data_IF_554324065760
#
_entry.id   IF_554324065760
#
_cell.length_a   1.000
_cell.length_b   1.000
_cell.length_c   1.000
_cell.angle_alpha   90.00
_cell.angle_beta   90.00
_cell.angle_gamma   90.00
#
_symmetry.space_group_name_H-M   'P 1'
#
loop_
_entity.id
_entity.type
_entity.pdbx_description
1 polymer ?
#
# COMPACT_ATOMS: atom_id res chain seq x y z
N UNK A 1 -34.83 -23.46 -20.19
CA UNK A 1 -34.00 -23.43 -19.25
C UNK A 1 -34.13 -21.95 -18.88
N UNK A 2 -34.43 -21.84 -17.75
CA UNK A 2 -34.86 -20.54 -16.90
C UNK A 2 -33.60 -19.76 -15.91
N UNK A 3 -33.81 -18.44 -16.78
CA UNK A 3 -32.56 -17.26 -16.12
C UNK A 3 -33.27 -17.09 -14.24
N UNK A 4 -32.14 -18.03 -13.47
CA UNK A 4 -32.18 -18.01 -12.19
C UNK A 4 -30.99 -18.99 -11.67
N UNK A 5 -29.96 -17.68 -11.33
CA UNK A 5 -28.82 -18.06 -10.48
C UNK A 5 -27.71 -17.14 -10.69
N UNK A 6 -28.10 -16.21 -10.71
CA UNK A 6 -27.11 -14.66 -10.72
C UNK A 6 -27.72 -14.16 -9.85
N UNK A 7 -26.28 -14.29 -8.45
CA UNK A 7 -26.49 -13.77 -7.02
C UNK A 7 -26.06 -12.15 -7.39
N UNK A 8 -26.74 -10.98 -7.59
CA UNK A 8 -26.53 -9.56 -8.15
C UNK A 8 -25.43 -8.93 -6.93
N UNK A 9 -25.01 -9.80 -5.91
CA UNK A 9 -24.55 -8.90 -4.55
C UNK A 9 -22.64 -10.06 -4.57
N UNK A 10 -21.95 -10.94 -5.78
CA UNK A 10 -21.02 -11.09 -6.18
C UNK A 10 -20.22 -11.51 -7.40
N UNK A 11 -19.89 -10.09 -7.81
CA UNK A 11 -18.89 -9.77 -8.80
C UNK A 11 -18.13 -8.72 -8.77
N UNK A 12 -17.53 -8.96 -7.92
CA UNK A 12 -16.31 -8.18 -7.39
C UNK A 12 -15.22 -8.53 -8.53
N UNK A 13 -15.07 -7.85 -9.65
CA UNK A 13 -13.98 -8.08 -10.85
C UNK A 13 -12.48 -8.42 -9.67
N UNK A 14 -11.98 -9.52 -10.60
CA UNK A 14 -10.29 -9.86 -9.60
C UNK A 14 -9.75 -9.16 -9.53
N UNK A 15 -9.25 -8.46 -8.58
CA UNK A 15 -8.67 -7.57 -8.17
C UNK A 15 -7.18 -8.59 -8.34
N UNK A 16 -5.76 -7.82 -9.88
CA UNK A 16 -4.72 -8.70 -9.60
C UNK A 16 -3.49 -8.92 -8.78
N UNK A 17 -3.16 -9.76 -8.55
CA UNK A 17 -2.52 -10.02 -7.82
C UNK A 17 -1.26 -9.62 -7.81
N UNK A 18 -0.19 -9.00 -6.88
CA UNK A 18 1.71 -8.62 -7.01
C UNK A 18 1.64 -9.83 -8.47
N UNK A 19 1.95 -10.98 -7.93
CA UNK A 19 2.82 -12.04 -9.12
C UNK A 19 2.30 -11.88 -10.08
N UNK A 20 0.69 -11.45 -10.37
CA UNK A 20 0.42 -11.37 -11.79
C UNK A 20 0.43 -10.22 -12.38
N UNK A 21 0.71 -9.06 -11.75
CA UNK A 21 1.52 -7.47 -11.85
C UNK A 21 2.56 -7.77 -12.52
N UNK A 22 3.85 -8.76 -11.86
CA UNK A 22 5.02 -8.93 -12.72
C UNK A 22 5.41 -9.88 -13.65
N UNK A 23 4.51 -10.64 -13.16
CA UNK A 23 3.79 -11.71 -14.93
C UNK A 23 3.48 -10.84 -16.27
N UNK A 24 2.76 -9.84 -16.10
CA UNK A 24 2.64 -9.16 -17.18
C UNK A 24 3.98 -8.26 -16.86
N UNK A 25 5.11 -7.74 -16.87
CA UNK A 25 5.92 -6.74 -16.52
C UNK A 25 5.36 -5.68 -16.11
N UNK A 26 4.26 -4.52 -15.30
CA UNK A 26 3.54 -3.97 -15.01
C UNK A 26 4.76 -3.56 -13.73
N UNK A 27 4.55 -2.05 -13.87
CA UNK A 27 5.27 -1.39 -12.74
C UNK A 27 4.33 -1.69 -11.65
N UNK A 28 5.17 -1.71 -10.16
CA UNK A 28 4.18 -2.28 -9.08
C UNK A 28 4.83 -1.68 -8.47
N UNK A 29 3.80 -0.99 -7.34
CA UNK A 29 3.11 -0.31 -6.22
C UNK A 29 3.81 -1.04 -4.74
N UNK A 30 4.75 -1.12 -4.25
CA UNK A 30 4.80 -1.64 -2.95
C UNK A 30 4.85 -0.67 -1.94
N UNK A 31 3.98 -0.65 -0.92
CA UNK A 31 3.57 0.04 0.52
C UNK A 31 4.82 0.46 1.23
N UNK A 32 4.82 1.53 1.56
CA UNK A 32 6.36 1.77 2.23
C UNK A 32 6.58 0.97 3.69
N UNK A 33 7.52 0.61 4.14
CA UNK A 33 7.52 -0.02 5.30
C UNK A 33 9.10 0.61 5.45
N UNK A 34 9.45 0.28 7.14
CA UNK A 34 10.37 1.27 7.40
C UNK A 34 11.75 -0.02 7.49
N UNK A 35 11.90 -0.84 6.40
CA UNK A 35 13.04 -1.64 5.96
C UNK A 35 13.16 -0.45 4.83
N UNK A 36 14.58 -0.11 5.05
CA UNK A 36 15.80 0.95 3.88
C UNK A 36 15.47 0.48 2.46
N UNK A 37 14.72 0.44 1.69
CA UNK A 37 14.65 0.05 0.37
C UNK A 37 14.99 1.20 -0.28
N UNK A 38 15.91 1.89 -0.92
CA UNK A 38 16.58 3.21 -1.74
C UNK A 38 16.34 2.98 -2.90
N UNK A 39 15.86 4.78 -3.95
CA UNK A 39 15.65 4.66 -5.23
C UNK A 39 17.15 3.64 -5.67
N UNK A 40 16.88 3.04 -6.65
CA UNK A 40 17.78 2.13 -7.56
C UNK A 40 18.03 0.67 -6.87
N UNK A 41 17.73 0.06 -6.01
CA UNK A 41 17.32 -1.44 -5.02
C UNK A 41 16.98 -1.77 -5.99
N UNK A 42 17.49 -3.42 -6.27
CA UNK A 42 16.74 -4.48 -7.06
C UNK A 42 15.79 -4.90 -5.92
N UNK A 43 14.83 -5.44 -7.21
CA UNK A 43 13.60 -6.59 -6.34
C UNK A 43 13.62 -7.67 -7.47
N UNK A 44 13.60 -8.76 -6.80
CA UNK A 44 13.44 -10.01 -7.52
C UNK A 44 11.48 -10.75 -6.99
N UNK A 45 10.91 -10.35 -8.14
CA UNK A 45 10.01 -10.55 -8.18
C UNK A 45 9.08 -11.88 -8.06
N UNK A 46 10.36 -12.80 -8.56
CA UNK A 46 9.60 -14.61 -8.33
C UNK A 46 9.57 -15.02 -7.17
N UNK A 47 10.45 -13.73 -5.76
CA UNK A 47 10.15 -13.94 -4.22
C UNK A 47 8.74 -12.97 -3.61
N UNK A 48 8.35 -12.52 -4.30
CA UNK A 48 7.22 -11.72 -3.88
C UNK A 48 6.55 -12.81 -2.69
N UNK A 49 5.93 -13.78 -2.75
CA UNK A 49 5.30 -14.95 -1.91
C UNK A 49 6.67 -15.62 -1.13
N UNK A 50 7.98 -15.47 -1.46
CA UNK A 50 9.06 -16.61 -0.54
C UNK A 50 9.34 -15.52 0.85
N UNK A 51 8.45 -16.26 1.79
CA UNK A 51 8.98 -15.55 3.03
C UNK A 51 10.57 -15.83 3.78
N UNK A 52 11.22 -16.72 3.26
CA UNK A 52 12.51 -17.13 3.47
C UNK A 52 13.57 -16.60 2.83
N UNK A 53 13.25 -16.21 1.82
CA UNK A 53 13.98 -15.44 1.15
C UNK A 53 14.21 -13.42 0.77
N UNK A 54 14.68 -13.25 0.55
CA UNK A 54 14.81 -11.42 0.88
C UNK A 54 14.74 -11.13 -0.97
N UNK A 55 13.32 -10.88 -1.10
CA UNK A 55 12.83 -9.81 -2.45
C UNK A 55 13.97 -8.98 -2.58
N UNK A 56 14.29 -8.04 -1.74
CA UNK A 56 14.95 -6.87 -1.95
C UNK A 56 16.55 -7.30 -2.41
N UNK A 57 17.20 -6.66 -3.62
CA UNK A 57 18.70 -6.91 -3.92
C UNK A 57 19.66 -5.96 -3.84
N UNK A 58 20.63 -5.65 -2.92
CA UNK A 58 20.71 -4.88 -2.75
C UNK A 58 21.90 -4.43 -3.05
N UNK A 59 22.49 -4.72 -4.66
CA UNK A 59 23.36 -4.73 -5.63
C UNK A 59 22.72 -3.21 -6.75
N UNK A 60 23.23 -2.74 -6.80
CA UNK A 60 22.58 -1.57 -7.93
C UNK A 60 23.26 -1.78 -9.23
N UNK A 61 22.51 -2.19 -10.29
CA UNK A 61 22.20 -2.19 -11.42
C UNK A 61 23.31 -0.68 -12.25
N UNK A 62 23.36 0.53 -11.69
CA UNK A 62 23.15 1.88 -12.23
C UNK A 62 24.37 2.37 -11.88
N UNK A 63 25.31 2.92 -13.21
CA UNK A 63 26.17 3.76 -13.12
C UNK A 63 25.93 5.40 -11.92
N UNK A 64 26.95 5.81 -11.29
CA UNK A 64 26.58 6.92 -10.34
C UNK A 64 25.34 7.33 -10.10
N UNK A 65 24.57 6.63 -9.59
CA UNK A 65 22.86 6.56 -8.90
C UNK A 65 22.87 7.77 -7.93
N UNK A 66 24.64 8.13 -7.17
CA UNK A 66 24.15 9.24 -6.11
C UNK A 66 24.30 10.34 -6.49
N UNK A 67 24.45 10.61 -7.94
CA UNK A 67 24.41 11.81 -8.76
C UNK A 67 23.48 12.02 -9.72
N UNK A 68 22.21 11.27 -9.70
CA UNK A 68 21.23 11.10 -10.18
C UNK A 68 20.25 12.26 -9.35
N UNK A 69 19.30 12.43 -10.55
CA UNK A 69 17.95 13.50 -9.73
C UNK A 69 16.83 12.77 -10.09
N UNK A 70 15.91 13.50 -8.99
CA UNK A 70 14.49 12.89 -9.12
C UNK A 70 13.49 13.52 -9.39
N UNK A 71 12.88 13.86 -10.72
CA UNK A 71 11.72 14.73 -10.28
C UNK A 71 10.88 14.42 -9.91
N UNK A 72 9.80 15.20 -9.00
CA UNK A 72 8.71 15.96 -8.50
C UNK A 72 7.35 15.93 -9.49
N UNK A 73 6.96 15.18 -9.80
CA UNK A 73 5.79 15.25 -10.53
C UNK A 73 4.37 15.26 -9.65
N UNK A 74 3.19 16.25 -9.43
CA UNK A 74 2.41 16.16 -8.35
C UNK A 74 0.99 16.48 -9.35
N UNK A 75 1.02 16.22 -10.54
CA UNK A 75 -0.25 16.19 -11.71
C UNK A 75 -0.70 14.80 -11.11
N UNK A 76 -2.59 14.84 -11.39
CA UNK A 76 -3.29 14.20 -10.76
C UNK A 76 -3.26 13.87 -9.39
N UNK A 77 -3.34 14.88 -8.26
CA UNK A 77 -3.37 14.22 -6.71
C UNK A 77 -4.94 13.38 -7.31
N UNK A 78 -4.94 12.17 -6.25
CA UNK A 78 -6.22 11.36 -5.63
C UNK A 78 -6.62 11.47 -4.34
N UNK A 79 -7.51 11.40 -4.18
CA UNK A 79 -8.40 11.30 -3.11
C UNK A 79 -9.55 10.68 -2.97
N UNK A 80 -9.79 9.21 -2.67
CA UNK A 80 -10.39 8.43 -2.20
C UNK A 80 -10.79 8.33 -0.82
N UNK A 81 -12.56 7.83 -0.50
CA UNK A 81 -12.71 7.83 0.33
C UNK A 81 -13.92 6.62 0.69
N UNK A 82 -13.43 5.95 1.52
CA UNK A 82 -14.48 4.44 1.37
C UNK A 82 -15.01 4.72 3.19
N UNK A 83 -16.20 4.36 2.84
CA UNK A 83 -16.97 3.98 4.39
C UNK A 83 -17.63 2.93 4.00
N UNK A 84 -17.69 1.55 4.93
CA UNK A 84 -18.13 -0.02 5.29
C UNK A 84 -18.80 -0.04 6.03
N UNK A 85 -20.17 -0.74 6.29
CA UNK A 85 -20.91 -0.93 7.24
C UNK A 85 -21.82 -2.22 7.28
N UNK A 86 -21.13 -3.51 7.99
CA UNK A 86 -21.40 -5.00 8.04
C UNK A 86 -22.26 -5.44 9.37
N UNK A 87 -23.34 -6.59 9.08
CA UNK A 87 -23.66 -6.93 10.17
C UNK A 87 -23.99 -8.33 9.96
N UNK A 88 -23.00 -8.65 9.76
CA UNK A 88 -22.10 -10.15 9.28
C UNK A 88 -21.06 -10.56 9.63
N UNK A 89 -20.62 -11.48 9.78
CA UNK A 89 -19.24 -12.29 9.93
C UNK A 89 -18.48 -12.35 9.32
N UNK A 90 -18.78 -12.63 7.48
CA UNK A 90 -18.73 -13.17 6.75
C UNK A 90 -17.94 -11.96 5.78
N UNK A 91 -18.34 -10.76 5.77
CA UNK A 91 -17.53 -9.54 4.69
C UNK A 91 -16.50 -8.83 5.43
N UNK A 92 -14.74 -8.99 5.21
CA UNK A 92 -14.06 -8.49 5.84
C UNK A 92 -13.44 -7.56 4.84
N UNK A 93 -13.56 -7.91 3.51
CA UNK A 93 -12.91 -7.15 2.65
C UNK A 93 -13.25 -5.59 1.83
N UNK A 94 -14.44 -5.18 2.87
CA UNK A 94 -15.00 -3.66 2.83
C UNK A 94 -14.55 -3.35 3.98
N UNK A 95 -13.89 -3.48 4.70
CA UNK A 95 -13.46 -2.63 5.91
C UNK A 95 -11.46 -2.95 6.23
N UNK A 96 -10.78 -3.74 5.34
CA UNK A 96 -9.56 -3.29 4.69
C UNK A 96 -9.10 -1.90 4.51
N UNK A 97 -7.90 -2.15 4.54
CA UNK A 97 -6.80 -0.44 4.15
C UNK A 97 -7.00 -0.57 2.72
N UNK A 98 -7.41 0.66 2.12
CA UNK A 98 -7.13 0.82 0.74
C UNK A 98 -5.61 0.50 -0.17
N UNK A 99 -4.71 0.48 1.09
CA UNK A 99 -3.36 0.49 0.03
C UNK A 99 -2.93 -0.78 -0.19
N UNK A 100 -3.37 -1.59 0.58
CA UNK A 100 -3.38 -2.95 0.57
C UNK A 100 -4.31 -4.19 0.24
N UNK A 101 -5.66 -3.85 0.38
CA UNK A 101 -7.03 -4.55 -0.52
C UNK A 101 -7.10 -5.64 -1.42
N UNK A 102 -5.76 -5.58 -1.98
CA UNK A 102 -5.12 -6.52 -3.02
C UNK A 102 -3.96 -7.52 -2.80
N UNK A 103 -3.57 -7.61 -1.75
CA UNK A 103 -2.19 -8.42 -1.24
C UNK A 103 -2.23 -9.09 0.34
N UNK A 104 -3.41 -9.47 0.67
CA UNK A 104 -3.92 -9.96 2.15
C UNK A 104 -2.54 -11.58 1.66
N UNK A 105 -2.26 -11.49 2.83
CA UNK A 105 -1.45 -12.44 2.48
C UNK A 105 0.03 -12.81 2.59
N UNK A 106 0.39 -11.04 1.87
CA UNK A 106 1.62 -10.96 1.01
C UNK A 106 2.47 -10.99 3.01
N UNK A 107 3.76 -11.75 3.19
CA UNK A 107 4.31 -11.30 4.46
C UNK A 107 5.24 -9.96 4.04
N UNK A 108 6.12 -9.52 3.01
CA UNK A 108 6.53 -8.78 2.56
C UNK A 108 6.00 -7.05 2.94
N UNK A 109 4.78 -7.10 2.92
CA UNK A 109 3.62 -6.45 2.90
C UNK A 109 3.05 -6.32 4.51
N UNK A 110 3.09 -6.96 5.10
CA UNK A 110 2.99 -7.23 6.84
C UNK A 110 3.26 -6.85 7.88
N UNK A 111 4.91 -5.85 7.50
CA UNK A 111 5.42 -5.30 8.28
C UNK A 111 5.14 -3.75 8.77
N UNK A 112 4.18 -3.33 7.52
CA UNK A 112 3.46 -1.65 7.68
C UNK A 112 2.52 -1.93 8.38
N UNK A 113 1.73 -1.03 8.74
CA UNK A 113 0.54 -0.31 9.88
C UNK A 113 -0.29 -1.09 9.05
N UNK A 114 -0.15 -0.67 7.78
CA UNK A 114 -1.62 -1.11 7.01
C UNK A 114 -1.33 -2.64 7.33
N UNK A 115 -0.83 -3.61 6.81
CA UNK A 115 -0.36 -4.66 6.77
C UNK A 115 -0.79 -5.52 7.83
N UNK A 116 -0.59 -4.87 8.94
CA UNK A 116 -1.15 -4.67 10.47
C UNK A 116 -2.58 -5.02 10.98
N UNK A 117 -2.94 -3.95 10.27
CA UNK A 117 -4.72 -3.71 10.52
C UNK A 117 -5.70 -4.56 9.59
N UNK A 118 -4.55 -4.59 8.37
CA UNK A 118 -5.39 -5.34 7.62
C UNK A 118 -5.27 -7.32 7.84
N UNK A 119 -4.13 -7.75 8.70
CA UNK A 119 -4.74 -8.76 9.21
C UNK A 119 -5.32 -8.74 10.50
N UNK A 120 -5.02 -8.12 11.44
CA UNK A 120 -6.23 -7.63 12.17
C UNK A 120 -7.56 -7.42 12.15
N UNK A 121 -8.42 -7.18 11.16
CA UNK A 121 -9.03 -7.01 10.53
C UNK A 121 -10.03 -8.73 9.90
N UNK A 122 -8.81 -9.14 9.16
CA UNK A 122 -9.06 -10.84 8.52
C UNK A 122 -9.36 -11.31 9.65
N UNK A 123 -8.37 -11.52 11.09
CA UNK A 123 -8.50 -12.27 12.54
C UNK A 123 -10.44 -11.95 13.14
N UNK A 124 -10.75 -10.74 12.89
CA UNK A 124 -11.07 -10.18 13.72
C UNK A 124 -12.45 -10.76 12.83
N UNK A 125 -13.59 -11.67 13.44
CA UNK A 125 -14.69 -12.04 13.41
C UNK A 125 -16.15 -11.43 13.88
N UNK A 126 -16.09 -10.44 14.67
CA UNK A 126 -17.26 -9.62 15.52
C UNK A 126 -18.47 -9.70 14.31
N UNK A 127 -19.71 -9.32 14.75
CA UNK A 127 -21.07 -9.60 14.58
C UNK A 127 -21.47 -8.25 13.71
N UNK A 128 -21.01 -7.08 13.98
CA UNK A 128 -21.22 -5.82 13.11
C UNK A 128 -20.03 -4.76 13.63
N UNK A 129 -19.62 -4.36 12.54
CA UNK A 129 -18.57 -3.40 11.70
C UNK A 129 -18.72 -2.07 11.07
N UNK A 130 -18.35 -1.40 11.18
CA UNK A 130 -18.10 0.18 10.42
C UNK A 130 -16.92 0.35 10.81
N UNK A 131 -15.95 1.05 9.51
CA UNK A 131 -15.28 1.22 9.51
C UNK A 131 -15.20 2.31 8.02
N UNK A 132 -14.13 3.37 8.07
CA UNK A 132 -13.96 4.81 7.28
C UNK A 132 -12.45 4.48 6.85
N UNK A 133 -12.06 4.97 5.80
CA UNK A 133 -11.14 5.09 5.22
C UNK A 133 -10.94 6.25 4.50
N UNK A 134 -9.61 6.67 4.17
CA UNK A 134 -9.12 7.81 3.32
C UNK A 134 -7.35 7.40 2.69
N UNK A 135 -7.54 7.73 1.29
CA UNK A 135 -6.36 7.82 1.06
C UNK A 135 -6.01 8.57 0.13
N UNK A 136 -4.95 9.19 0.55
CA UNK A 136 -4.87 10.48 -0.53
C UNK A 136 -3.40 10.28 -1.55
N UNK A 137 -3.31 10.50 -2.53
CA UNK A 137 -2.17 10.62 -3.38
C UNK A 137 -1.84 12.32 -3.45
N UNK A 138 -0.65 12.90 -3.18
CA UNK A 138 -0.18 13.74 -3.75
C UNK A 138 0.83 13.84 -4.95
N UNK A 139 1.11 13.05 -5.86
CA UNK A 139 2.42 12.83 -6.86
C UNK A 139 3.12 11.92 -6.36
N UNK A 140 3.78 11.82 -7.07
CA UNK A 140 5.28 10.83 -7.18
C UNK A 140 6.46 11.41 -7.43
N UNK A 141 7.65 11.01 -6.88
CA UNK A 141 9.34 11.48 -6.89
C UNK A 141 9.37 10.43 -8.29
N UNK A 142 10.03 10.87 -8.99
CA UNK A 142 10.58 9.42 -10.29
C UNK A 142 11.75 10.00 -10.88
N UNK A 143 13.06 9.13 -10.74
CA UNK A 143 14.55 9.47 -11.15
C UNK A 143 13.86 9.72 -12.77
N UNK A 144 15.03 11.01 -13.20
CA UNK A 144 14.60 10.96 -14.54
C UNK A 144 15.89 12.06 -14.95
N UNK A 145 16.64 12.14 -15.91
CA UNK A 145 16.94 10.81 -16.48
C UNK A 145 17.03 9.68 -15.68
N UNK A 146 16.92 8.33 -16.25
CA UNK A 146 16.92 7.36 -15.78
C UNK A 146 19.01 6.76 -15.93
N UNK A 147 19.69 6.69 -14.22
CA UNK A 147 21.18 6.18 -14.93
C UNK A 147 21.52 5.42 -16.08
N UNK A 148 22.58 5.73 -16.37
CA UNK A 148 22.98 4.12 -17.30
C UNK A 148 22.97 2.90 -16.74
N UNK A 149 23.05 1.70 -16.94
CA UNK A 149 23.59 0.60 -16.41
C UNK A 149 25.08 0.57 -16.42
N UNK A 150 26.03 -0.07 -15.37
CA UNK A 150 27.15 -0.51 -14.70
C UNK A 150 27.51 -1.12 -16.16
N UNK A 151 28.70 -1.28 -16.23
CA UNK A 151 29.37 -2.45 -17.13
C UNK A 151 29.26 -3.79 -17.11
N UNK A 152 29.45 -3.93 -15.49
CA UNK A 152 28.98 -5.67 -15.34
C UNK A 152 27.56 -6.23 -15.98
N UNK A 153 26.49 -5.11 -15.52
CA UNK A 153 24.68 -5.11 -15.62
C UNK A 153 24.68 -5.58 -17.21
N UNK A 154 25.38 -4.36 -18.14
CA UNK A 154 25.09 -4.74 -19.24
C UNK A 154 25.90 -5.83 -19.95
N UNK A 155 27.05 -5.98 -19.93
CA UNK A 155 27.58 -7.62 -19.88
C UNK A 155 26.91 -8.72 -19.58
N UNK A 156 26.33 -8.63 -18.21
CA UNK A 156 24.94 -9.97 -17.93
C UNK A 156 24.05 -10.02 -18.91
N UNK A 157 23.65 -8.96 -19.17
CA UNK A 157 22.80 -9.28 -20.21
C UNK A 157 22.54 -9.01 -21.89
N UNK A 158 23.71 -9.16 -21.95
CA UNK A 158 24.26 -9.69 -23.30
C UNK A 158 24.46 -11.19 -23.36
N UNK A 159 25.00 -11.62 -22.18
CA UNK A 159 25.63 -12.84 -22.25
C UNK A 159 24.54 -13.59 -21.34
N UNK A 160 24.16 -13.51 -20.31
CA UNK A 160 23.35 -14.24 -19.42
C UNK A 160 21.98 -13.14 -18.67
N UNK A 161 20.93 -13.01 -19.40
CA UNK A 161 20.13 -12.91 -18.67
C UNK A 161 19.63 -13.18 -17.88
N UNK A 162 19.58 -14.32 -17.12
CA UNK A 162 19.22 -15.00 -16.07
C UNK A 162 19.99 -15.02 -14.92
N UNK A 163 21.36 -14.96 -15.15
CA UNK A 163 22.46 -14.34 -14.26
C UNK A 163 22.48 -12.50 -13.61
N UNK A 164 22.00 -11.99 -14.81
CA UNK A 164 21.80 -10.31 -14.43
C UNK A 164 20.32 -10.54 -13.25
N UNK A 165 19.45 -11.32 -14.15
CA UNK A 165 18.05 -11.27 -12.68
C UNK A 165 18.39 -11.71 -11.41
N UNK A 166 19.02 -12.92 -11.32
CA UNK A 166 19.81 -13.27 -10.32
C UNK A 166 20.77 -12.17 -9.02
N UNK A 167 21.51 -11.49 -9.69
CA UNK A 167 22.45 -10.37 -9.07
C UNK A 167 21.66 -8.93 -9.20
N UNK A 168 20.47 -8.30 -9.56
CA UNK A 168 20.31 -7.35 -9.52
C UNK A 168 18.47 -7.08 -9.72
N UNK A 169 18.10 -8.25 -9.73
CA UNK A 169 16.43 -8.71 -9.90
C UNK A 169 15.65 -8.20 -11.07
N UNK A 170 14.53 -8.55 -11.39
CA UNK A 170 13.83 -7.86 -12.72
C UNK A 170 13.04 -6.66 -12.18
N UNK A 171 12.75 -6.57 -11.25
CA UNK A 171 12.40 -4.86 -10.97
C UNK A 171 13.67 -4.33 -10.25
N UNK A 172 13.56 -2.57 -10.30
CA UNK A 172 14.22 -1.45 -9.42
C UNK A 172 13.58 -0.37 -9.02
N UNK A 173 13.87 -0.24 -7.83
CA UNK A 173 12.71 1.37 -7.15
C UNK A 173 13.14 2.23 -8.28
N UNK A 174 12.33 2.92 -8.82
CA UNK A 174 12.08 3.85 -9.74
C UNK A 174 11.89 5.25 -9.17
N UNK A 175 11.28 5.47 -8.20
CA UNK A 175 10.75 6.25 -7.35
C UNK A 175 9.98 5.96 -6.04
N UNK A 176 9.19 6.84 -5.62
CA UNK A 176 8.37 7.39 -4.37
C UNK A 176 6.73 7.71 -5.05
N UNK A 177 5.86 6.93 -4.20
CA UNK A 177 4.52 7.62 -4.37
C UNK A 177 4.26 8.85 -3.02
N UNK A 178 3.71 9.79 -3.22
CA UNK A 178 3.80 10.81 -2.12
C UNK A 178 2.48 10.49 -1.73
N UNK A 179 1.95 10.59 -0.27
CA UNK A 179 0.59 10.65 0.05
C UNK A 179 0.95 9.81 1.21
N UNK A 180 -0.29 9.67 1.91
CA UNK A 180 -0.86 8.80 2.61
C UNK A 180 -2.08 7.82 2.79
N UNK A 181 -2.10 7.15 3.67
CA UNK A 181 -3.74 6.74 4.32
C UNK A 181 -4.03 6.46 5.94
N UNK A 182 -5.29 6.83 5.71
CA UNK A 182 -5.36 6.67 7.12
C UNK A 182 -7.08 5.85 7.23
N UNK A 183 -7.14 5.51 8.72
CA UNK A 183 -8.51 4.28 8.51
C UNK A 183 -8.65 3.89 10.22
N UNK A 184 -9.96 3.65 10.40
CA UNK A 184 -10.34 3.05 11.85
C UNK A 184 -11.56 2.21 11.61
N UNK A 185 -11.69 1.41 12.20
CA UNK A 185 -12.65 0.70 12.65
C UNK A 185 -13.34 0.41 14.02
N UNK A 186 -14.62 0.35 13.79
CA UNK A 186 -15.20 -0.08 15.50
C UNK A 186 -15.78 -1.35 15.20
N UNK A 187 -15.51 -2.39 15.23
CA UNK A 187 -16.19 -3.82 15.72
C UNK A 187 -17.44 -3.78 17.02
N UNK A 188 -18.28 -4.91 17.25
CA UNK A 188 -19.16 -5.27 17.92
C UNK A 188 -19.08 -6.52 18.24
N UNK A 189 -18.82 -7.53 19.19
CA UNK A 189 -18.95 -8.83 19.40
C UNK A 189 -20.30 -9.32 19.94
N UNK A 190 -21.54 -9.96 19.53
CA UNK A 190 -22.83 -10.01 20.46
C UNK A 190 -22.60 -11.40 20.67
N UNK A 191 -23.22 -11.26 22.27
CA UNK A 191 -23.01 -12.90 22.65
C UNK A 191 -24.50 -13.73 22.25
N UNK A 192 -25.46 -12.57 21.77
CA UNK A 192 -26.82 -13.50 21.28
C UNK A 192 -27.32 -12.75 20.38
N UNK A 193 -28.02 -13.82 18.76
CA UNK A 193 -28.45 -13.27 17.71
C UNK A 193 -29.95 -13.04 17.58
N UNK A 194 -30.09 -12.22 19.03
CA UNK A 194 -31.56 -11.30 18.64
C UNK A 194 -31.19 -10.25 17.70
N UNK A 195 -32.06 -10.27 16.78
CA UNK A 195 -32.84 -8.85 15.36
C UNK A 195 -32.46 -7.69 16.09
N UNK A 196 -33.02 -7.10 17.63
CA UNK A 196 -33.06 -6.15 18.01
C UNK A 196 -31.86 -5.84 19.13
N UNK A 197 -30.93 -6.55 19.52
CA UNK A 197 -29.82 -6.14 19.31
C UNK A 197 -29.11 -5.82 18.69
N UNK A 198 -28.86 -6.49 17.43
CA UNK A 198 -27.83 -6.17 16.17
C UNK A 198 -28.63 -4.58 15.82
N UNK A 199 -29.90 -3.93 16.17
CA UNK A 199 -29.95 -2.82 15.42
C UNK A 199 -29.77 -2.41 16.68
N UNK A 200 -29.72 -2.14 17.63
CA UNK A 200 -29.33 -1.18 18.64
C UNK A 200 -27.31 -1.19 18.39
N UNK A 201 -26.95 -2.47 18.54
CA UNK A 201 -25.77 -2.11 18.56
C UNK A 201 -24.62 -1.21 17.02
N UNK A 202 -25.98 -1.43 15.86
CA UNK A 202 -25.71 -0.68 14.87
C UNK A 202 -26.13 1.49 14.72
N UNK A 203 -27.11 0.95 15.55
CA UNK A 203 -27.31 2.53 16.13
C UNK A 203 -26.06 3.39 16.87
N UNK A 204 -25.94 2.30 17.71
CA UNK A 204 -24.79 2.80 18.99
C UNK A 204 -23.32 2.95 18.24
N UNK A 205 -22.96 2.31 17.30
CA UNK A 205 -21.50 2.27 16.31
C UNK A 205 -21.79 3.26 15.51
N UNK A 206 -22.95 3.68 15.07
CA UNK A 206 -23.33 4.88 13.92
C UNK A 206 -23.17 6.36 14.79
N UNK A 207 -23.99 6.24 15.90
CA UNK A 207 -23.70 7.11 16.58
C UNK A 207 -22.75 7.63 17.28
N UNK A 208 -21.38 6.77 17.25
CA UNK A 208 -20.11 6.75 18.10
C UNK A 208 -19.30 7.41 16.97
N UNK A 209 -19.64 6.82 15.65
CA UNK A 209 -18.72 7.76 14.41
C UNK A 209 -19.11 8.68 14.11
N UNK A 210 -20.29 9.38 14.47
CA UNK A 210 -20.81 10.49 14.31
C UNK A 210 -20.21 11.76 14.63
N UNK A 211 -20.61 11.41 16.26
CA UNK A 211 -20.37 11.70 17.21
C UNK A 211 -19.32 12.19 17.10
N UNK A 212 -17.98 11.30 16.81
CA UNK A 212 -16.55 11.74 16.41
C UNK A 212 -16.34 12.18 15.43
N UNK A 213 -17.06 13.07 14.84
CA UNK A 213 -16.67 13.44 13.77
C UNK A 213 -17.96 15.08 13.60
N UNK A 214 -18.62 15.01 14.47
CA UNK A 214 -18.93 16.16 14.83
C UNK A 214 -18.35 17.18 15.96
N UNK A 215 -18.17 18.67 15.78
CA UNK A 215 -17.27 19.40 16.61
C UNK A 215 -18.29 19.75 18.18
N UNK A 216 -18.83 18.35 18.46
CA UNK A 216 -19.76 18.28 19.66
C UNK A 216 -19.22 18.69 21.05
N UNK A 217 -19.30 19.54 22.22
CA UNK A 217 -18.99 19.83 23.45
C UNK A 217 -18.76 18.02 24.25
N UNK A 218 -17.84 18.39 24.88
CA UNK A 218 -17.68 17.26 25.90
C UNK A 218 -18.79 16.87 26.99
N UNK A 219 -19.76 15.88 26.79
CA UNK A 219 -20.47 15.20 27.45
C UNK A 219 -19.64 14.14 27.61
N UNK A 220 -18.91 14.58 29.02
CA UNK A 220 -18.32 13.43 29.78
C UNK A 220 -19.05 12.58 30.31
N UNK A 221 -20.51 11.91 29.45
CA UNK A 221 -20.78 10.90 30.14
C UNK A 221 -20.31 9.55 30.37
N UNK A 222 -20.04 9.20 31.38
CA UNK A 222 -19.45 7.60 31.62
C UNK A 222 -20.18 6.39 31.25
N UNK A 223 -20.01 6.55 29.99
CA UNK A 223 -21.14 5.25 29.44
C UNK A 223 -19.98 4.47 29.24
N UNK A 224 -20.74 3.33 30.39
CA UNK A 224 -20.79 1.79 30.12
C UNK A 224 -20.98 1.52 28.74
N UNK A 225 -20.31 0.39 27.90
CA UNK A 225 -20.77 -0.34 26.82
C UNK A 225 -21.74 -1.53 27.65
N UNK A 226 -23.13 -1.62 26.79
CA UNK A 226 -23.81 -3.01 27.14
C UNK A 226 -23.13 -4.08 26.26
N UNK A 227 -21.91 -4.06 26.00
CA UNK A 227 -21.27 -4.84 24.22
C UNK A 227 -19.93 -4.68 24.43
N UNK A 228 -18.72 -5.44 23.96
CA UNK A 228 -17.89 -5.67 23.98
C UNK A 228 -17.52 -5.19 22.71
N UNK A 229 -16.67 -4.01 22.67
CA UNK A 229 -16.40 -3.53 21.67
C UNK A 229 -14.94 -3.56 20.74
N UNK A 230 -14.44 -3.58 20.48
CA UNK A 230 -13.22 -3.47 19.21
C UNK A 230 -12.84 -2.26 18.09
N UNK A 231 -11.97 -1.75 18.94
CA UNK A 231 -11.55 -0.50 17.83
C UNK A 231 -10.17 -0.91 17.56
N UNK A 232 -10.15 -0.77 16.25
CA UNK A 232 -8.90 -0.35 15.68
C UNK A 232 -8.74 0.67 14.30
N UNK A 233 -7.47 1.12 14.35
CA UNK A 233 -6.96 2.09 13.82
C UNK A 233 -5.93 1.91 13.24
N UNK A 234 -5.34 2.84 11.90
CA UNK A 234 -4.28 3.28 11.37
C UNK A 234 -3.74 4.31 10.71
N UNK A 235 -2.46 4.82 10.59
CA UNK A 235 -2.55 6.21 10.32
C UNK A 235 -0.81 6.30 9.41
N UNK A 236 -0.73 5.69 8.17
CA UNK A 236 0.67 5.81 7.63
C UNK A 236 1.34 7.24 7.79
N UNK A 237 1.15 8.39 8.00
CA UNK A 237 1.86 9.79 7.90
C UNK A 237 2.54 9.68 9.07
N UNK A 238 1.90 8.96 10.29
CA UNK A 238 2.47 8.91 11.50
C UNK A 238 3.12 7.77 12.03
N UNK A 239 2.74 6.53 11.01
CA UNK A 239 3.50 5.19 11.57
C UNK A 239 2.62 4.85 12.49
N UNK A 240 1.44 4.91 12.84
CA UNK A 240 0.41 4.67 14.18
C UNK A 240 -0.11 3.35 13.58
N UNK A 241 -0.78 2.32 14.53
CA UNK A 241 -1.34 1.80 14.67
C UNK A 241 -2.09 1.36 15.78
N UNK A 242 -2.82 1.12 16.13
CA UNK A 242 -3.92 1.37 17.47
C UNK A 242 -5.12 -0.08 17.38
N UNK A 243 -5.48 -0.93 18.63
CA UNK A 243 -5.66 -1.82 18.68
C UNK A 243 -6.28 -1.66 20.65
N UNK A 244 -7.89 -1.65 20.24
CA UNK A 244 -8.26 -1.29 21.55
C UNK A 244 -9.33 -2.85 21.75
N UNK A 245 -9.23 -3.29 22.55
CA UNK A 245 -10.53 -3.88 23.05
C UNK A 245 -11.21 -3.26 24.41
N UNK A 246 -12.76 -3.42 24.38
CA UNK A 246 -13.09 -3.07 25.66
C UNK A 246 -14.49 -3.93 26.01
N UNK A 247 -13.85 -4.58 26.91
CA UNK A 247 -15.13 -5.87 27.70
C UNK A 247 -16.56 -5.18 27.47
N UNK A 248 -17.46 -5.81 27.62
CA UNK A 248 -19.07 -5.60 28.12
C UNK A 248 -18.84 -5.37 29.88
N UNK A 249 -19.73 -4.26 29.83
CA UNK A 249 -19.96 -3.49 30.90
C UNK A 249 -18.76 -2.44 31.47
N UNK A 250 -17.57 -2.50 30.53
CA UNK A 250 -16.48 -1.55 30.30
C UNK A 250 -16.69 0.03 30.23
N UNK A 251 -16.25 0.90 30.61
CA UNK A 251 -16.37 2.32 30.10
C UNK A 251 -15.53 2.70 28.72
N UNK A 252 -16.18 3.24 27.98
CA UNK A 252 -15.70 3.23 26.47
C UNK A 252 -14.99 4.76 26.32
N UNK A 253 -14.55 5.65 27.29
CA UNK A 253 -14.26 7.12 27.10
C UNK A 253 -13.17 6.76 26.71
N UNK A 254 -11.86 5.90 26.49
CA UNK A 254 -10.85 5.74 25.66
C UNK A 254 -10.56 5.36 24.41
N UNK A 255 -11.63 4.80 24.44
CA UNK A 255 -12.35 4.20 22.65
C UNK A 255 -13.31 5.68 22.04
N UNK A 256 -14.00 6.08 22.51
CA UNK A 256 -14.31 7.58 22.10
C UNK A 256 -13.43 8.17 21.90
N UNK A 257 -12.14 8.87 23.06
CA UNK A 257 -11.17 9.37 22.33
C UNK A 257 -10.49 8.92 21.35
N UNK A 258 -10.43 7.87 21.35
CA UNK A 258 -9.33 7.25 20.00
C UNK A 258 -9.98 7.42 18.73
N UNK A 259 -11.46 6.82 18.92
CA UNK A 259 -12.61 7.12 17.47
C UNK A 259 -11.86 8.51 17.12
N UNK A 260 -12.45 9.25 18.08
CA UNK A 260 -12.52 11.23 17.63
C UNK A 260 -11.29 11.58 16.98
N UNK A 261 -9.69 11.11 17.78
CA UNK A 261 -8.52 11.39 17.09
C UNK A 261 -7.94 10.97 15.69
N UNK A 262 -9.02 9.63 15.40
CA UNK A 262 -8.18 8.81 14.18
C UNK A 262 -9.02 9.74 13.29
N UNK A 263 -10.69 9.37 13.74
CA UNK A 263 -11.62 10.30 12.62
C UNK A 263 -10.96 11.61 12.18
N UNK A 264 -10.81 12.48 12.76
CA UNK A 264 -9.78 13.79 12.88
C UNK A 264 -8.78 13.65 11.37
N UNK A 265 -8.30 12.33 11.89
CA UNK A 265 -7.08 12.12 10.97
C UNK A 265 -7.06 11.97 9.62
N UNK A 266 -8.46 10.93 9.49
CA UNK A 266 -9.56 10.69 8.23
C UNK A 266 -9.48 11.31 7.44
N UNK A 267 -10.48 11.91 8.22
CA UNK A 267 -10.46 13.72 7.51
C UNK A 267 -9.81 14.94 7.18
N UNK A 268 -8.76 14.82 7.72
CA UNK A 268 -7.53 16.06 7.51
C UNK A 268 -6.47 15.44 7.06
N UNK A 269 -6.63 14.15 6.45
CA UNK A 269 -5.50 13.67 5.98
C UNK A 269 -4.87 14.57 4.42
N UNK A 270 -6.05 15.03 3.68
CA UNK A 270 -5.00 16.16 2.47
C UNK A 270 -3.97 17.22 3.07
N UNK A 271 -4.50 17.65 3.90
CA UNK A 271 -3.75 18.77 4.80
C UNK A 271 -3.23 18.56 5.86
N UNK A 272 -2.97 17.53 6.06
CA UNK A 272 -1.35 17.04 6.83
C UNK A 272 -0.61 16.51 5.73
N UNK A 273 -0.86 16.07 4.88
CA UNK A 273 0.13 15.48 4.01
C UNK A 273 0.66 16.77 2.97
N UNK A 274 -0.29 17.85 2.66
CA UNK A 274 0.05 18.89 2.16
C UNK A 274 0.95 19.79 3.02
N UNK A 275 0.80 20.08 4.20
CA UNK A 275 2.19 20.66 5.61
C UNK A 275 3.29 19.72 5.22
N UNK A 276 3.27 18.31 5.45
CA UNK A 276 4.45 17.90 5.28
C UNK A 276 5.41 18.04 3.97
N UNK A 277 4.42 17.97 2.91
CA UNK A 277 5.20 18.22 1.29
C UNK A 277 5.75 19.77 1.32
N UNK A 278 5.04 21.00 2.14
CA UNK A 278 5.24 22.05 1.90
C UNK A 278 6.64 22.26 3.05
N UNK A 279 6.01 21.76 4.10
CA UNK A 279 7.83 21.55 5.11
C UNK A 279 8.68 21.19 4.40
N UNK A 280 8.45 20.25 3.72
CA UNK A 280 10.10 19.79 3.19
C UNK A 280 10.33 20.15 1.58
N UNK A 281 9.64 21.37 1.26
CA UNK A 281 9.93 21.72 0.00
C UNK A 281 9.63 20.77 -1.41
N UNK A 282 8.79 19.97 -1.31
CA UNK A 282 8.44 19.07 -1.94
C UNK A 282 7.16 19.74 -3.09
N UNK A 283 7.94 20.68 -4.37
CA UNK A 283 7.26 21.40 -5.33
C UNK A 283 6.58 20.50 -6.12
N UNK A 284 5.76 20.46 -7.04
CA UNK A 284 5.85 20.16 -8.46
C UNK A 284 6.98 20.92 -9.63
N UNK A 285 7.26 19.65 -10.23
CA UNK A 285 8.84 19.51 -10.97
C UNK A 285 9.92 19.90 -10.01
N UNK A 286 10.04 20.26 -8.86
CA UNK A 286 10.87 19.99 -7.88
C UNK A 286 11.99 18.83 -8.37
N UNK A 287 13.10 19.15 -8.06
CA UNK A 287 14.35 18.34 -8.41
C UNK A 287 14.86 18.24 -7.18
N UNK A 288 15.18 16.29 -6.71
CA UNK A 288 15.28 15.92 -4.91
C UNK A 288 16.54 15.05 -5.62
N UNK A 289 18.03 14.86 -4.89
CA UNK A 289 18.73 14.58 -4.89
C UNK A 289 18.17 12.94 -4.52
N UNK A 290 19.00 11.92 -4.61
CA UNK A 290 18.37 10.42 -4.04
C UNK A 290 18.74 10.74 -2.31
N UNK A 291 19.58 11.56 -2.00
CA UNK A 291 19.76 11.80 -0.19
C UNK A 291 18.16 12.22 0.11
N UNK A 292 17.90 13.11 -0.52
CA UNK A 292 16.42 14.41 -0.35
C UNK A 292 15.51 12.54 -0.30
N UNK A 293 15.52 11.79 -1.57
CA UNK A 293 14.28 11.13 -1.71
C UNK A 293 14.31 10.34 -0.27
N UNK A 294 15.81 9.78 0.13
CA UNK A 294 16.02 8.91 1.10
C UNK A 294 15.11 9.55 2.37
N UNK A 295 15.37 10.81 2.90
CA UNK A 295 15.41 11.35 3.74
C UNK A 295 13.66 11.96 3.76
N UNK A 296 12.86 11.90 2.71
CA UNK A 296 11.43 12.23 2.63
C UNK A 296 10.96 10.16 3.21
N UNK A 297 11.35 9.31 2.86
CA UNK A 297 10.79 7.99 3.41
C UNK A 297 10.70 8.00 4.85
N UNK A 298 11.76 8.88 5.56
CA UNK A 298 11.54 8.83 6.94
C UNK A 298 10.40 9.64 7.59
N UNK A 299 9.40 10.26 6.57
CA UNK A 299 8.89 11.89 7.11
C UNK A 299 6.98 11.07 7.41
N UNK A 300 6.69 9.66 6.49
CA UNK A 300 5.54 9.58 6.53
C UNK A 300 4.85 9.74 5.39
N UNK A 301 5.15 10.78 4.74
CA UNK A 301 4.58 11.34 3.28
C UNK A 301 4.64 10.44 1.87
N UNK A 302 5.69 9.42 2.60
CA UNK A 302 6.31 8.57 1.15
C UNK A 302 4.32 7.12 1.60
N UNK A 303 3.40 6.82 0.75
CA UNK A 303 2.59 5.58 0.35
C UNK A 303 3.41 4.70 0.23
N UNK A 304 4.30 4.73 -1.18
CA UNK A 304 4.37 3.65 -2.03
C UNK A 304 5.65 3.61 -2.27
N UNK A 305 6.83 2.78 -2.16
CA UNK A 305 7.59 2.56 -3.30
C UNK A 305 7.07 2.40 -4.97
N UNK A 306 7.39 3.07 -6.09
CA UNK A 306 7.43 2.62 -7.37
C UNK A 306 8.73 1.82 -8.25
N UNK A 307 8.00 0.57 -8.45
CA UNK A 307 9.62 -0.31 -8.71
C UNK A 307 8.95 -0.54 -10.38
N UNK A 308 9.64 -0.06 -11.16
CA UNK A 308 9.50 -0.47 -12.70
C UNK A 308 10.93 -1.37 -12.87
N UNK A 309 10.25 -2.20 -13.94
CA UNK A 309 10.86 -3.51 -14.57
C UNK A 309 12.37 -2.77 -15.57
N UNK A 310 13.54 -3.49 -15.32
CA UNK A 310 14.58 -3.89 -15.94
C UNK A 310 14.14 -3.37 -17.46
N UNK A 311 13.49 -4.05 -18.47
CA UNK A 311 12.91 -4.59 -19.30
C UNK A 311 12.12 -3.24 -20.04
N UNK A 312 11.74 -1.88 -19.10
CA UNK A 312 11.20 -1.18 -19.27
C UNK A 312 12.42 0.37 -20.23
N UNK A 313 13.42 0.09 -19.39
CA UNK A 313 14.71 0.63 -20.04
C UNK A 313 14.54 1.09 -21.73
N UNK A 314 15.53 1.55 -21.74
CA UNK A 314 15.38 1.99 -23.14
C UNK A 314 16.94 1.47 -23.62
N UNK A 315 17.97 1.23 -22.70
CA UNK A 315 19.06 0.92 -22.53
C UNK A 315 18.87 -0.91 -22.93
N UNK A 316 18.21 -1.13 -22.00
CA UNK A 316 17.87 -2.63 -21.90
C UNK A 316 17.41 -3.32 -23.38
N UNK A 317 16.53 -2.49 -23.35
CA UNK A 317 15.57 -2.92 -24.93
C UNK A 317 16.69 -2.87 -26.14
N UNK A 318 17.49 -2.43 -26.33
CA UNK A 318 18.10 -2.08 -26.94
C UNK A 318 19.68 -3.05 -27.13
N UNK A 319 19.92 -3.40 -25.78
CA UNK A 319 20.69 -4.80 -26.01
C UNK A 319 19.92 -5.64 -26.27
N UNK A 320 18.89 -5.95 -25.57
CA UNK A 320 18.35 -7.51 -26.30
C UNK A 320 18.09 -7.33 -27.66
N UNK A 321 17.39 -6.64 -28.21
CA UNK A 321 16.92 -6.25 -29.25
C UNK A 321 18.81 -6.67 -30.59
N UNK A 322 19.57 -6.11 -30.06
CA UNK A 322 21.05 -6.59 -30.65
C UNK A 322 21.39 -7.96 -30.61
N UNK A 323 21.43 -8.52 -29.56
CA UNK A 323 21.62 -10.01 -29.08
C UNK A 323 20.34 -10.43 -30.01
N UNK A 324 19.36 -10.43 -30.07
CA UNK A 324 18.25 -11.21 -30.91
C UNK A 324 18.96 -11.46 -32.60
N UNK A 325 18.98 -9.92 -33.29
CA UNK A 325 19.65 -10.11 -34.66
C UNK A 325 20.83 -11.04 -34.66
N UNK A 326 21.32 -11.01 -33.88
CA UNK A 326 23.00 -11.35 -33.77
C UNK A 326 22.96 -12.98 -34.15
N UNK A 327 21.69 -13.50 -32.99
CA UNK A 327 21.87 -14.29 -33.16
C UNK A 327 20.90 -15.23 -34.34
N UNK A 328 19.93 -14.35 -34.86
CA UNK A 328 19.34 -14.85 -35.57
C UNK A 328 20.07 -14.72 -37.09
N UNK A 329 21.10 -13.60 -37.45
CA UNK A 329 21.80 -13.88 -38.27
C UNK A 329 22.89 -14.90 -38.17
N UNK A 330 23.31 -14.93 -37.59
CA UNK A 330 24.27 -16.87 -36.89
C UNK A 330 23.48 -17.55 -37.45
N UNK A 331 22.16 -18.16 -37.05
CA UNK A 331 21.96 -19.22 -37.25
C UNK A 331 20.72 -19.24 -38.43
N UNK A 332 20.75 -18.46 -39.40
CA UNK A 332 20.80 -17.93 -40.91
C UNK A 332 22.14 -18.63 -41.37
N UNK A 333 23.08 -18.19 -41.34
CA UNK A 333 24.66 -18.47 -41.87
C UNK A 333 24.80 -20.17 -41.51
N UNK A 334 24.59 -20.70 -40.61
CA UNK A 334 24.89 -21.93 -39.77
C UNK A 334 24.01 -23.23 -40.65
N UNK A 335 22.73 -22.31 -40.79
CA UNK A 335 21.19 -23.35 -42.10
C UNK A 335 22.22 -23.01 -43.75
N UNK A 336 22.87 -22.10 -43.68
CA UNK A 336 22.74 -22.47 -44.91
C UNK A 336 24.18 -23.19 -45.62
N UNK A 337 24.96 -23.79 -44.73
CA UNK A 337 26.20 -24.75 -44.93
C UNK A 337 26.26 -26.13 -44.31
#
# INVERSE_FOLDING_TARGET
MTVADLDPHKTDAPIPSLASLAAMEAPLFLPWSTELARIGTGFDSRLIDNAAKKAWVPKCAFQNLEEAVALCETAGCTTSFREGSTDSTSSSSEHMSMSLGVTVGNKLLSANVTGSYDSRIELNQNAYRVSKHCSYRAGRVILTPTPRLTDQARCLLEKDPGRFRDEYGDYYIAGLQLGADAGCSLSVAASSESRTETTKLSVTVHVLFWDATAETEDTQSSQTSAFALNFMAYDTLTHSFVEQHCAEGAQTGSIKELAKRYMQAVLHLQASVDRKLVEWRVSPSAQLSIGQCQALCGTGVVSHLVLEPYSHLLEVRRLQATVHNWKNTRNSMLSEL
#
